data_IF_835194470582
#
_entry.id   IF_835194470582
#
_cell.length_a   1.000
_cell.length_b   1.000
_cell.length_c   1.000
_cell.angle_alpha   90.00
_cell.angle_beta   90.00
_cell.angle_gamma   90.00
#
_symmetry.space_group_name_H-M   'P 1'
#
loop_
_entity.id
_entity.type
_entity.pdbx_description
1 polymer ?
#
# COMPACT_ATOMS: atom_id res chain seq x y z
N UNK A 1 -27.01 45.28 -22.15
CA UNK A 1 -26.42 45.39 -21.29
C UNK A 1 -27.49 44.27 -20.30
N UNK A 2 -26.59 43.16 -20.35
CA UNK A 2 -27.42 41.62 -19.33
C UNK A 2 -26.29 41.00 -18.86
N UNK A 3 -24.84 41.28 -19.16
CA UNK A 3 -23.72 40.18 -19.42
C UNK A 3 -22.58 40.36 -18.82
N UNK A 4 -22.93 41.29 -18.05
CA UNK A 4 -21.66 42.15 -17.62
C UNK A 4 -21.20 41.90 -15.47
N UNK A 5 -22.28 41.32 -14.85
CA UNK A 5 -22.64 41.66 -13.16
C UNK A 5 -22.83 40.40 -12.99
N UNK A 6 -22.33 39.19 -12.89
CA UNK A 6 -22.24 37.94 -12.59
C UNK A 6 -20.84 36.98 -12.98
N UNK A 7 -19.97 38.04 -13.80
CA UNK A 7 -18.68 37.49 -13.88
C UNK A 7 -18.32 37.74 -12.94
N UNK A 8 -17.89 39.07 -12.00
CA UNK A 8 -17.40 39.85 -11.09
C UNK A 8 -16.69 39.01 -9.68
N UNK A 9 -17.18 37.70 -9.50
CA UNK A 9 -16.95 36.91 -8.27
C UNK A 9 -16.10 36.02 -7.95
N UNK A 10 -15.42 35.50 -9.27
CA UNK A 10 -14.42 34.33 -9.49
C UNK A 10 -13.23 34.58 -10.52
N UNK A 11 -13.13 36.27 -11.18
CA UNK A 11 -12.01 36.65 -11.69
C UNK A 11 -10.74 36.95 -11.39
N UNK A 12 -11.09 37.10 -9.54
CA UNK A 12 -10.12 38.12 -8.72
C UNK A 12 -8.92 36.81 -8.61
N UNK A 13 -8.46 35.95 -9.14
CA UNK A 13 -6.69 35.65 -9.42
C UNK A 13 -6.21 35.39 -11.14
N UNK A 14 -6.33 36.48 -11.87
CA UNK A 14 -6.37 36.60 -13.28
C UNK A 14 -5.51 37.83 -13.48
N UNK A 15 -4.17 37.99 -12.66
CA UNK A 15 -3.88 39.13 -12.35
C UNK A 15 -3.00 39.11 -13.77
N UNK A 16 -3.50 40.61 -14.37
CA UNK A 16 -2.77 41.20 -15.38
C UNK A 16 -1.06 40.93 -15.66
N UNK A 17 -1.03 40.78 -17.26
CA UNK A 17 -0.53 41.76 -18.13
C UNK A 17 -1.30 42.27 -19.70
N UNK A 18 -0.91 43.59 -19.28
CA UNK A 18 -1.40 44.73 -20.16
C UNK A 18 -1.25 44.78 -21.43
N UNK A 19 -2.35 43.99 -22.17
CA UNK A 19 -2.15 44.54 -23.81
C UNK A 19 -2.80 45.44 -23.89
N UNK A 20 -2.47 46.52 -24.86
CA UNK A 20 -2.65 48.08 -24.84
C UNK A 20 -3.43 48.42 -26.34
N UNK A 21 -4.73 48.67 -26.25
CA UNK A 21 -5.64 48.92 -26.87
C UNK A 21 -6.15 48.09 -27.95
N UNK A 22 -7.15 48.41 -28.76
CA UNK A 22 -7.86 47.22 -29.31
C UNK A 22 -7.61 47.68 -30.41
N UNK A 23 -7.07 46.73 -31.37
CA UNK A 23 -6.89 46.28 -33.06
C UNK A 23 -7.83 44.86 -33.69
N UNK A 24 -8.28 45.18 -35.08
CA UNK A 24 -9.24 44.66 -35.16
C UNK A 24 -8.69 43.44 -35.94
N UNK A 25 -7.95 42.34 -35.75
CA UNK A 25 -7.26 41.16 -35.63
C UNK A 25 -7.42 40.32 -37.11
N UNK A 26 -6.65 41.53 -38.16
CA UNK A 26 -6.70 41.22 -39.73
C UNK A 26 -5.55 41.50 -40.13
N UNK A 27 -4.73 42.25 -40.21
CA UNK A 27 -3.36 42.50 -40.73
C UNK A 27 -2.26 41.78 -39.95
N UNK A 28 -1.10 41.33 -40.53
CA UNK A 28 0.02 40.76 -40.39
C UNK A 28 1.37 41.69 -39.47
N UNK A 29 2.24 41.13 -38.67
CA UNK A 29 1.89 39.43 -38.56
C UNK A 29 1.93 39.14 -37.09
N UNK A 30 1.77 39.91 -35.88
CA UNK A 30 1.24 41.12 -35.74
C UNK A 30 -0.58 40.72 -36.00
N UNK A 31 -0.66 39.52 -36.39
CA UNK A 31 -2.12 38.79 -36.79
C UNK A 31 -2.75 38.07 -37.77
N UNK A 32 -2.60 38.19 -38.99
CA UNK A 32 -2.80 38.18 -40.00
C UNK A 32 -2.75 36.10 -40.31
N UNK A 33 -1.56 35.66 -40.09
CA UNK A 33 -1.34 34.25 -39.89
C UNK A 33 -2.54 33.49 -39.07
N UNK A 34 -3.38 34.46 -38.05
CA UNK A 34 -4.38 33.70 -38.51
C UNK A 34 -5.27 33.08 -36.63
N UNK A 35 -3.69 32.94 -36.44
CA UNK A 35 -3.71 32.26 -34.72
C UNK A 35 -3.49 32.75 -33.88
N UNK A 36 -4.31 33.09 -33.00
CA UNK A 36 -4.47 33.50 -31.97
C UNK A 36 -3.53 33.02 -30.63
N UNK A 37 -2.66 33.56 -30.20
CA UNK A 37 -1.89 33.09 -29.11
C UNK A 37 -2.14 32.40 -28.29
N UNK A 38 -3.40 32.81 -27.62
CA UNK A 38 -4.02 32.12 -26.95
C UNK A 38 -4.07 32.95 -25.76
N UNK A 39 -4.71 32.67 -24.19
CA UNK A 39 -4.57 33.16 -23.35
C UNK A 39 -3.75 31.66 -21.85
N UNK A 40 -3.23 32.14 -21.12
CA UNK A 40 -2.38 31.09 -20.53
C UNK A 40 -3.46 30.30 -19.58
N UNK A 41 -4.24 30.70 -18.91
CA UNK A 41 -5.45 30.18 -18.45
C UNK A 41 -6.89 30.09 -19.41
N UNK A 42 -6.92 29.16 -19.59
CA UNK A 42 -8.69 29.10 -20.58
C UNK A 42 -9.63 28.31 -19.47
N UNK A 43 -10.48 29.41 -19.00
CA UNK A 43 -11.33 29.21 -17.45
C UNK A 43 -12.88 29.13 -17.84
N UNK A 44 -13.55 28.13 -17.40
CA UNK A 44 -14.96 27.71 -17.59
C UNK A 44 -15.57 27.80 -16.59
N UNK A 45 -16.55 28.31 -16.42
CA UNK A 45 -17.52 28.91 -15.26
C UNK A 45 -18.55 29.23 -15.19
N UNK A 46 -19.90 28.75 -13.88
CA UNK A 46 -21.00 29.46 -14.15
C UNK A 46 -21.79 29.08 -15.20
N UNK A 47 -22.80 29.67 -15.63
CA UNK A 47 -23.78 29.55 -16.24
C UNK A 47 -23.53 29.16 -17.71
N UNK A 48 -22.44 28.93 -18.33
CA UNK A 48 -21.94 28.79 -19.54
C UNK A 48 -22.66 27.41 -20.21
N UNK A 49 -22.57 27.54 -21.35
CA UNK A 49 -23.40 26.13 -22.23
C UNK A 49 -22.21 25.88 -23.17
N UNK A 50 -22.79 24.29 -23.70
CA UNK A 50 -21.39 24.65 -24.33
C UNK A 50 -20.72 25.11 -26.58
N UNK A 51 -21.85 25.95 -26.23
CA UNK A 51 -21.70 26.73 -27.28
C UNK A 51 -20.65 28.02 -26.89
N UNK A 52 -21.14 28.17 -25.48
CA UNK A 52 -20.28 29.54 -24.87
C UNK A 52 -18.81 28.83 -24.88
N UNK A 53 -18.86 27.81 -24.50
CA UNK A 53 -17.55 27.06 -23.96
C UNK A 53 -16.69 27.01 -25.53
N UNK A 54 -17.34 26.51 -26.61
CA UNK A 54 -16.98 25.93 -27.83
C UNK A 54 -16.62 27.92 -28.69
N UNK A 55 -17.18 28.93 -28.45
CA UNK A 55 -16.85 30.76 -28.49
C UNK A 55 -15.57 30.56 -27.50
N UNK A 56 -15.81 30.18 -26.35
CA UNK A 56 -14.63 30.98 -25.83
C UNK A 56 -13.02 29.80 -26.13
N UNK A 57 -13.16 28.88 -26.32
CA UNK A 57 -11.98 27.72 -27.14
C UNK A 57 -11.41 28.97 -28.85
N UNK A 58 -12.68 28.99 -29.60
CA UNK A 58 -12.07 29.79 -30.69
C UNK A 58 -11.98 31.01 -30.66
N UNK A 59 -11.91 31.99 -29.61
CA UNK A 59 -11.79 33.36 -29.02
C UNK A 59 -10.41 33.12 -28.30
N UNK A 60 -10.17 32.56 -27.36
CA UNK A 60 -8.75 32.09 -26.51
C UNK A 60 -7.92 30.80 -25.96
N UNK A 61 -8.05 29.97 -27.01
CA UNK A 61 -7.24 29.03 -27.08
C UNK A 61 -6.00 29.21 -28.17
N UNK A 62 -4.61 28.88 -27.67
CA UNK A 62 -3.58 28.54 -28.67
C UNK A 62 -2.29 28.34 -28.12
N UNK A 63 -1.51 28.34 -28.30
CA UNK A 63 -0.29 28.16 -28.47
C UNK A 63 0.51 28.63 -27.00
N UNK A 64 -0.16 29.46 -26.05
CA UNK A 64 0.14 29.85 -24.65
C UNK A 64 -0.40 29.58 -23.85
N UNK A 65 -1.35 28.97 -24.13
CA UNK A 65 -2.46 28.07 -23.14
C UNK A 65 -1.62 26.90 -22.38
N UNK A 66 -1.98 27.06 -21.46
CA UNK A 66 -1.19 26.23 -20.44
C UNK A 66 -2.01 25.52 -19.26
N UNK A 67 -3.04 25.87 -19.18
CA UNK A 67 -4.11 25.46 -18.02
C UNK A 67 -5.64 25.28 -18.61
N UNK A 68 -6.03 24.31 -18.13
CA UNK A 68 -7.53 24.48 -18.06
C UNK A 68 -8.39 24.34 -17.05
N UNK A 69 -9.34 25.32 -16.79
CA UNK A 69 -9.95 25.46 -15.46
C UNK A 69 -11.97 25.03 -15.82
N UNK A 70 -12.29 24.20 -15.26
CA UNK A 70 -13.44 23.67 -15.46
C UNK A 70 -14.15 24.05 -14.32
N UNK A 71 -15.07 25.02 -13.72
CA UNK A 71 -15.11 25.17 -11.89
C UNK A 71 -16.91 25.82 -11.82
N UNK A 72 -17.21 24.64 -11.34
CA UNK A 72 -18.36 25.47 -10.85
C UNK A 72 -19.46 25.97 -11.87
N UNK A 73 -19.73 24.72 -13.23
CA UNK A 73 -20.11 25.29 -14.20
C UNK A 73 -21.99 24.18 -14.43
N UNK A 74 -23.04 24.98 -14.29
CA UNK A 74 -24.17 24.34 -14.21
C UNK A 74 -24.86 24.19 -15.26
N UNK A 75 -24.37 24.50 -16.83
CA UNK A 75 -25.25 24.38 -17.81
C UNK A 75 -24.33 23.15 -18.79
N UNK A 76 -23.09 23.49 -19.19
CA UNK A 76 -21.81 22.83 -19.68
C UNK A 76 -22.18 21.24 -19.05
N UNK A 77 -22.38 20.96 -20.40
CA UNK A 77 -22.67 19.18 -20.42
C UNK A 77 -21.13 18.15 -21.28
N UNK A 78 -20.52 19.18 -22.03
CA UNK A 78 -19.26 18.28 -22.80
C UNK A 78 -18.22 19.42 -22.91
N UNK A 79 -17.20 19.04 -22.99
CA UNK A 79 -15.83 19.71 -23.11
C UNK A 79 -14.75 18.89 -24.38
N UNK A 80 -14.48 19.05 -25.25
CA UNK A 80 -13.72 18.41 -26.29
C UNK A 80 -12.71 19.42 -26.32
N UNK A 81 -11.23 19.94 -26.19
CA UNK A 81 -10.37 20.17 -26.95
C UNK A 81 -9.03 19.77 -27.81
N UNK A 82 -9.60 18.93 -29.25
CA UNK A 82 -8.72 18.28 -29.95
C UNK A 82 -7.20 18.85 -30.41
N UNK A 83 -7.32 20.45 -30.17
CA UNK A 83 -5.70 20.45 -30.77
C UNK A 83 -4.56 20.50 -29.15
N UNK A 84 -4.65 20.09 -28.15
CA UNK A 84 -4.48 20.31 -26.89
C UNK A 84 -3.20 19.02 -27.28
N UNK A 85 -1.57 19.42 -26.92
CA UNK A 85 -0.77 18.28 -26.64
C UNK A 85 -0.46 18.27 -25.40
N UNK A 86 -0.20 19.09 -24.89
CA UNK A 86 0.85 19.20 -23.37
C UNK A 86 -0.18 21.00 -22.90
N UNK A 87 0.13 20.72 -21.34
CA UNK A 87 -0.27 21.20 -20.64
C UNK A 87 0.09 21.07 -19.07
N UNK A 88 -0.23 22.79 -18.68
CA UNK A 88 0.67 22.79 -17.14
C UNK A 88 -0.67 21.70 -16.23
N UNK A 89 -1.90 22.74 -15.81
CA UNK A 89 -2.84 21.97 -15.51
C UNK A 89 -4.13 21.58 -15.97
N UNK A 90 -4.65 20.40 -15.68
CA UNK A 90 -5.70 20.23 -15.99
C UNK A 90 -6.94 19.98 -15.16
N UNK A 91 -8.19 20.84 -14.72
CA UNK A 91 -8.68 20.97 -13.30
C UNK A 91 -10.45 21.18 -13.72
N UNK A 92 -11.25 20.20 -13.55
CA UNK A 92 -12.56 19.84 -13.66
C UNK A 92 -13.29 19.44 -12.27
N UNK A 93 -13.48 20.90 -11.44
CA UNK A 93 -14.44 20.85 -10.23
C UNK A 93 -15.76 20.96 -10.04
N UNK A 94 -16.17 20.56 -9.07
CA UNK A 94 -18.19 20.61 -9.02
C UNK A 94 -18.82 20.94 -10.39
N UNK A 95 -18.60 20.56 -11.53
CA UNK A 95 -19.60 20.90 -12.83
C UNK A 95 -20.59 20.03 -12.64
N UNK A 96 -21.83 20.66 -12.52
CA UNK A 96 -22.71 19.80 -12.01
C UNK A 96 -23.83 19.21 -13.14
N UNK A 97 -23.50 19.66 -14.68
CA UNK A 97 -23.66 19.04 -15.31
C UNK A 97 -23.30 17.94 -16.90
N UNK A 98 -21.40 18.37 -16.65
CA UNK A 98 -20.81 17.88 -17.36
C UNK A 98 -20.31 16.40 -17.26
N UNK A 99 -20.94 16.22 -18.56
CA UNK A 99 -20.62 14.42 -18.63
C UNK A 99 -20.05 13.75 -19.09
N UNK A 100 -18.83 14.39 -19.94
CA UNK A 100 -17.92 14.39 -20.78
C UNK A 100 -16.76 15.17 -21.40
N UNK A 101 -15.32 14.82 -20.63
CA UNK A 101 -14.41 15.52 -21.36
C UNK A 101 -13.56 14.65 -22.36
N UNK A 102 -12.87 15.12 -23.22
CA UNK A 102 -12.43 14.23 -23.94
C UNK A 102 -11.17 15.44 -24.80
N UNK A 103 -10.14 15.26 -24.42
CA UNK A 103 -8.51 15.77 -24.70
C UNK A 103 -7.95 15.03 -25.56
N UNK A 104 -8.02 14.71 -26.75
CA UNK A 104 -7.95 12.97 -27.62
C UNK A 104 -6.48 12.94 -28.12
N UNK A 105 -5.67 14.51 -28.45
CA UNK A 105 -4.28 14.61 -28.54
C UNK A 105 -3.19 15.20 -27.27
N UNK A 106 -4.29 15.11 -26.03
CA UNK A 106 -3.23 15.47 -24.73
C UNK A 106 -2.34 14.07 -24.10
N UNK A 107 -1.08 14.64 -25.05
CA UNK A 107 0.35 13.74 -24.39
C UNK A 107 1.02 14.07 -22.63
N UNK A 108 1.05 15.11 -22.33
CA UNK A 108 1.61 15.43 -21.22
C UNK A 108 0.73 16.65 -19.90
N UNK A 109 1.23 16.27 -18.98
CA UNK A 109 0.46 17.29 -17.79
C UNK A 109 1.79 17.64 -16.91
N UNK A 110 2.38 18.63 -16.80
CA UNK A 110 3.50 18.77 -16.22
C UNK A 110 3.30 19.15 -14.33
N UNK A 111 2.12 19.26 -14.15
CA UNK A 111 1.95 19.83 -12.88
C UNK A 111 0.95 19.16 -12.58
N UNK A 112 -0.51 18.80 -12.53
CA UNK A 112 -1.99 18.21 -12.26
C UNK A 112 -2.72 18.16 -13.09
N UNK A 113 -3.32 16.71 -12.82
CA UNK A 113 -4.95 16.51 -13.43
C UNK A 113 -5.64 16.53 -12.25
N UNK A 114 -6.78 17.32 -12.17
CA UNK A 114 -7.44 17.21 -10.89
C UNK A 114 -8.71 17.07 -11.73
N UNK A 115 -9.90 15.64 -11.36
CA UNK A 115 -11.31 16.01 -11.85
C UNK A 115 -12.17 15.35 -10.45
N UNK A 116 -12.39 16.55 -9.92
CA UNK A 116 -13.24 16.70 -8.82
C UNK A 116 -14.87 16.67 -8.67
N UNK A 117 -15.58 15.99 -7.68
CA UNK A 117 -17.02 16.40 -7.33
C UNK A 117 -17.60 16.84 -8.02
N UNK A 118 -17.10 16.05 -9.72
CA UNK A 118 -18.25 16.28 -10.89
C UNK A 118 -19.60 15.47 -10.88
N UNK A 119 -20.86 15.83 -10.68
CA UNK A 119 -21.61 14.57 -9.53
C UNK A 119 -22.54 13.79 -11.21
N UNK A 120 -22.18 14.42 -12.61
CA UNK A 120 -23.00 14.11 -13.85
C UNK A 120 -22.17 13.45 -14.61
N UNK A 121 -20.43 13.48 -14.20
CA UNK A 121 -19.38 12.95 -15.20
C UNK A 121 -18.95 11.16 -15.58
N UNK A 122 -19.45 10.93 -16.72
CA UNK A 122 -19.56 9.40 -16.86
C UNK A 122 -18.50 9.14 -17.50
N UNK A 123 -17.94 10.27 -18.24
CA UNK A 123 -16.76 9.50 -19.23
C UNK A 123 -15.64 10.98 -19.19
N UNK A 124 -14.49 10.06 -18.82
CA UNK A 124 -13.37 10.91 -19.30
C UNK A 124 -11.91 10.33 -20.38
N UNK A 125 -11.90 10.88 -21.27
CA UNK A 125 -10.91 10.15 -22.34
C UNK A 125 -9.51 11.31 -22.46
N UNK A 126 -8.70 10.58 -22.26
CA UNK A 126 -7.29 10.94 -22.00
C UNK A 126 -6.85 10.18 -23.16
N UNK A 127 -7.49 9.25 -23.62
CA UNK A 127 -6.32 8.48 -24.78
C UNK A 127 -4.70 8.28 -24.93
N UNK A 128 -4.59 9.56 -25.08
CA UNK A 128 -2.98 9.84 -25.68
C UNK A 128 -1.87 10.22 -24.29
N UNK A 129 -2.63 10.58 -23.46
CA UNK A 129 -1.90 10.80 -21.71
C UNK A 129 -0.50 10.08 -22.03
N UNK A 130 0.46 10.23 -21.88
CA UNK A 130 1.95 9.77 -21.69
C UNK A 130 2.49 10.29 -20.13
N UNK A 131 2.44 11.24 -19.62
CA UNK A 131 2.73 11.29 -18.36
C UNK A 131 1.70 12.30 -18.00
N UNK A 132 1.75 12.01 -16.34
CA UNK A 132 1.52 13.86 -15.64
C UNK A 132 2.66 13.56 -14.96
N UNK A 133 2.30 15.38 -14.12
CA UNK A 133 2.34 15.01 -12.45
C UNK A 133 1.70 14.37 -11.56
N UNK A 134 0.75 14.90 -11.03
CA UNK A 134 -0.42 14.69 -10.30
C UNK A 134 -1.48 14.21 -10.94
N UNK A 135 -2.13 13.12 -10.56
CA UNK A 135 -3.66 12.42 -11.29
C UNK A 135 -3.79 12.48 -9.68
N UNK A 136 -5.53 12.89 -9.87
CA UNK A 136 -6.53 12.93 -8.90
C UNK A 136 -8.21 12.50 -10.07
N UNK A 137 -8.58 11.69 -9.57
CA UNK A 137 -9.75 11.78 -10.02
C UNK A 137 -10.93 11.04 -8.79
N UNK A 138 -11.62 12.21 -8.04
CA UNK A 138 -12.31 12.06 -6.33
C UNK A 138 -13.90 12.54 -6.82
N UNK A 139 -14.88 11.82 -6.11
CA UNK A 139 -15.96 12.29 -5.65
C UNK A 139 -16.78 12.26 -7.29
N UNK A 140 -16.56 11.48 -8.48
CA UNK A 140 -17.24 11.77 -9.64
C UNK A 140 -18.13 10.44 -9.36
N UNK A 141 -19.85 10.36 -8.87
CA UNK A 141 -20.42 9.80 -8.75
C UNK A 141 -21.01 9.15 -9.98
N UNK A 142 -21.06 9.76 -10.96
CA UNK A 142 -21.27 8.64 -11.90
C UNK A 142 -20.62 8.54 -13.31
N UNK A 143 -19.21 8.49 -12.67
CA UNK A 143 -18.35 7.94 -13.48
C UNK A 143 -18.32 6.67 -13.80
N UNK A 144 -18.00 6.25 -15.46
CA UNK A 144 -18.44 4.41 -15.15
C UNK A 144 -17.05 4.57 -16.24
N UNK A 145 -16.47 4.99 -16.92
CA UNK A 145 -15.41 5.08 -17.64
C UNK A 145 -14.55 6.23 -17.91
N UNK A 146 -12.97 5.59 -17.75
CA UNK A 146 -11.76 6.44 -18.13
C UNK A 146 -10.92 5.59 -19.28
N UNK A 147 -10.55 6.72 -20.05
CA UNK A 147 -9.52 6.49 -20.58
C UNK A 147 -7.88 6.85 -20.96
N UNK A 148 -7.04 6.33 -20.11
CA UNK A 148 -5.54 6.81 -19.51
C UNK A 148 -4.46 5.20 -19.73
N UNK A 149 -5.05 4.41 -21.24
CA UNK A 149 -4.48 3.52 -21.02
C UNK A 149 -2.67 3.65 -21.97
N UNK A 150 -2.32 4.74 -22.14
CA UNK A 150 -0.84 4.99 -22.61
C UNK A 150 -0.58 5.79 -21.71
N UNK A 151 -0.94 6.15 -20.61
CA UNK A 151 0.12 6.46 -19.45
C UNK A 151 1.23 5.63 -18.82
N UNK A 152 2.12 6.21 -18.84
CA UNK A 152 4.05 5.23 -19.14
C UNK A 152 4.20 5.74 -17.44
N UNK A 153 4.08 7.02 -16.88
CA UNK A 153 4.45 7.51 -15.83
C UNK A 153 3.35 8.98 -14.82
N UNK A 154 3.41 8.73 -13.73
CA UNK A 154 2.94 10.02 -12.68
C UNK A 154 3.58 10.30 -11.92
N UNK A 155 3.61 11.66 -11.06
CA UNK A 155 4.08 11.78 -9.97
C UNK A 155 3.21 10.61 -8.59
N UNK A 156 2.19 11.20 -8.49
CA UNK A 156 0.81 10.73 -8.18
C UNK A 156 0.21 10.26 -8.56
N UNK A 157 -1.01 8.92 -8.52
CA UNK A 157 -1.91 8.61 -8.99
C UNK A 157 -2.88 8.38 -7.89
N UNK A 158 -3.89 8.79 -7.77
CA UNK A 158 -4.99 8.98 -7.06
C UNK A 158 -6.70 8.68 -7.66
N UNK A 159 -7.32 7.30 -7.39
CA UNK A 159 -8.80 7.28 -7.38
C UNK A 159 -9.16 7.28 -6.67
N UNK A 160 -10.52 8.14 -5.74
CA UNK A 160 -11.08 7.93 -4.75
C UNK A 160 -12.68 8.21 -5.01
N UNK A 161 -13.55 7.54 -4.16
CA UNK A 161 -15.13 7.85 -4.30
C UNK A 161 -15.78 7.58 -5.54
N UNK A 162 -15.29 6.78 -6.32
CA UNK A 162 -16.03 6.94 -7.82
C UNK A 162 -16.70 5.54 -8.11
N UNK A 163 -17.84 5.47 -7.40
CA UNK A 163 -18.87 4.07 -6.91
C UNK A 163 -19.14 3.54 -8.25
N UNK A 164 -19.36 3.81 -9.63
CA UNK A 164 -19.59 3.46 -10.54
C UNK A 164 -18.46 2.87 -11.66
N UNK A 165 -17.42 3.16 -11.15
CA UNK A 165 -16.00 3.06 -12.23
C UNK A 165 -15.59 1.31 -12.09
N UNK A 166 -16.23 0.54 -13.12
CA UNK A 166 -15.69 -1.06 -13.32
C UNK A 166 -14.41 -1.38 -13.67
N UNK A 167 -13.61 -0.82 -13.97
CA UNK A 167 -12.28 -0.97 -14.26
C UNK A 167 -11.24 0.32 -14.30
N UNK A 168 -10.28 -0.35 -14.01
CA UNK A 168 -8.71 1.25 -14.13
C UNK A 168 -7.71 0.07 -14.71
N UNK A 169 -7.20 0.75 -15.79
CA UNK A 169 -6.75 -0.36 -16.61
C UNK A 169 -5.17 0.56 -17.43
N UNK A 170 -4.17 -0.15 -16.88
CA UNK A 170 -2.94 1.21 -17.06
C UNK A 170 -1.54 -0.03 -17.35
N UNK A 171 -1.92 -0.68 -18.99
CA UNK A 171 -1.15 -1.35 -19.31
C UNK A 171 0.25 -1.17 -19.73
N UNK A 172 0.38 0.53 -20.01
CA UNK A 172 1.62 0.84 -19.89
C UNK A 172 2.51 1.28 -18.51
N UNK A 173 1.75 1.59 -17.27
CA UNK A 173 2.13 2.46 -16.23
C UNK A 173 3.24 2.03 -15.99
N UNK A 174 4.62 2.07 -16.12
CA UNK A 174 6.14 1.37 -15.57
C UNK A 174 6.56 2.38 -14.05
N UNK A 175 5.58 3.60 -13.82
CA UNK A 175 6.46 4.54 -12.88
C UNK A 175 5.50 5.02 -12.00
N UNK A 176 5.18 4.88 -10.66
CA UNK A 176 5.17 6.27 -9.98
C UNK A 176 5.98 6.39 -8.92
N UNK A 177 6.40 7.84 -8.74
CA UNK A 177 7.72 8.29 -8.18
C UNK A 177 6.81 8.81 -6.76
N UNK A 178 5.69 8.48 -6.26
CA UNK A 178 5.41 8.95 -4.50
C UNK A 178 4.16 8.16 -4.85
N UNK A 179 2.91 8.31 -4.35
CA UNK A 179 1.76 7.67 -4.00
C UNK A 179 0.88 7.28 -5.36
N UNK A 180 0.85 5.52 -5.19
CA UNK A 180 -0.71 5.34 -5.89
C UNK A 180 -1.77 4.43 -5.14
N UNK A 181 -3.27 5.46 -5.14
CA UNK A 181 -3.87 4.79 -4.36
C UNK A 181 -5.47 4.78 -5.48
N UNK A 182 -6.25 3.29 -4.98
CA UNK A 182 -7.29 2.79 -5.31
C UNK A 182 -8.13 2.81 -4.73
N UNK A 183 -9.24 3.95 -3.81
CA UNK A 183 -9.77 4.00 -2.72
C UNK A 183 -11.14 4.23 -3.24
N UNK A 184 -11.95 3.28 -2.19
CA UNK A 184 -13.45 3.59 -2.03
C UNK A 184 -14.35 3.32 -3.50
N UNK A 185 -14.37 2.37 -4.12
CA UNK A 185 -14.92 1.96 -5.06
C UNK A 185 -16.19 1.01 -4.99
N UNK A 186 -16.85 0.90 -5.29
CA UNK A 186 -18.32 0.02 -5.22
C UNK A 186 -18.21 -0.72 -6.24
N UNK A 187 -17.78 -0.46 -7.29
CA UNK A 187 -18.27 -1.26 -8.03
C UNK A 187 -16.78 -1.54 -9.12
N UNK A 188 -15.87 -1.57 -8.72
CA UNK A 188 -14.38 -1.50 -9.09
C UNK A 188 -14.25 -3.44 -9.18
N UNK A 189 -14.04 -3.55 -10.23
CA UNK A 189 -13.90 -5.47 -10.21
C UNK A 189 -12.60 -5.78 -10.56
N UNK A 190 -11.91 -4.86 -11.82
CA UNK A 190 -10.37 -4.82 -12.40
C UNK A 190 -9.50 -4.08 -12.41
N UNK A 191 -8.40 -4.09 -11.76
CA UNK A 191 -7.25 -3.35 -11.97
C UNK A 191 -5.86 -3.93 -12.52
N UNK A 192 -6.14 -3.49 -13.74
CA UNK A 192 -4.77 -3.83 -13.90
C UNK A 192 -3.68 -2.44 -14.32
N UNK A 193 -2.92 -2.59 -12.97
CA UNK A 193 -1.53 -1.88 -13.49
C UNK A 193 0.05 -2.97 -13.21
N UNK A 194 -0.27 -4.37 -14.12
CA UNK A 194 1.05 -5.21 -14.47
C UNK A 194 2.70 -4.45 -14.83
N UNK A 195 2.00 -3.64 -15.46
CA UNK A 195 3.61 -3.09 -16.15
C UNK A 195 3.81 -1.84 -14.73
N UNK A 196 4.08 -1.93 -13.79
CA UNK A 196 3.85 -0.88 -12.52
C UNK A 196 5.49 -1.81 -11.90
N UNK A 197 6.75 -0.91 -12.44
CA UNK A 197 7.79 -1.79 -11.72
C UNK A 197 8.61 -1.15 -10.77
N UNK A 198 7.86 0.41 -9.83
CA UNK A 198 8.39 1.23 -8.91
C UNK A 198 7.36 2.37 -8.81
N UNK A 199 7.13 2.43 -7.30
CA UNK A 199 6.21 3.59 -6.91
C UNK A 199 6.37 3.81 -5.67
N UNK A 200 6.43 4.25 -4.61
CA UNK A 200 6.52 4.82 -3.39
C UNK A 200 6.18 4.12 -2.31
N UNK A 201 4.64 4.34 -2.66
CA UNK A 201 3.37 3.77 -2.05
C UNK A 201 2.23 3.39 -2.79
N UNK A 202 1.64 2.14 -2.38
CA UNK A 202 0.62 1.65 -2.85
C UNK A 202 -0.54 1.19 -1.73
N UNK A 203 -1.88 1.90 -1.93
CA UNK A 203 -2.90 1.69 -1.23
C UNK A 203 -3.91 1.45 -1.94
N UNK A 204 -4.56 -0.15 -1.74
CA UNK A 204 -5.74 -0.17 -2.46
C UNK A 204 -6.62 -0.93 -1.41
N UNK A 205 -7.76 0.40 -1.00
CA UNK A 205 -8.95 -0.34 -0.09
C UNK A 205 -10.24 0.64 -0.01
N UNK A 206 -11.19 -0.46 0.53
CA UNK A 206 -12.26 -0.57 0.29
C UNK A 206 -12.94 -0.28 -1.01
N UNK A 207 -12.89 -1.25 -1.92
CA UNK A 207 -12.97 -1.30 -3.14
C UNK A 207 -13.66 -2.69 -3.10
N UNK A 208 -15.12 -2.55 -2.93
CA UNK A 208 -15.97 -3.32 -2.62
C UNK A 208 -16.03 -5.02 -3.69
N UNK A 209 -16.17 -4.59 -4.83
CA UNK A 209 -16.76 -5.82 -6.03
C UNK A 209 -14.99 -5.98 -6.31
N UNK A 210 -13.68 -5.62 -5.82
CA UNK A 210 -12.32 -6.01 -6.18
C UNK A 210 -11.53 -7.44 -6.20
N UNK A 211 -11.88 -8.31 -7.18
CA UNK A 211 -11.37 -9.49 -7.04
C UNK A 211 -9.73 -9.69 -7.12
N UNK A 212 -9.19 -9.10 -7.75
CA UNK A 212 -7.61 -9.42 -8.70
C UNK A 212 -7.15 -7.78 -8.10
N UNK A 213 -5.82 -8.01 -7.59
CA UNK A 213 -5.01 -6.83 -8.05
C UNK A 213 -3.76 -7.61 -8.42
N UNK A 214 -3.36 -7.20 -9.64
CA UNK A 214 -1.98 -7.67 -10.64
C UNK A 214 -0.90 -6.28 -10.65
N UNK A 215 0.38 -6.28 -9.53
CA UNK A 215 1.32 -5.67 -9.55
C UNK A 215 2.58 -6.59 -9.95
N UNK A 216 2.30 -7.90 -10.68
CA UNK A 216 3.42 -8.63 -11.47
C UNK A 216 4.76 -8.21 -11.42
N UNK A 217 5.09 -6.52 -12.38
CA UNK A 217 6.37 -6.24 -12.50
C UNK A 217 6.94 -5.52 -11.43
N UNK A 218 6.27 -5.00 -10.37
CA UNK A 218 6.54 -4.28 -9.05
C UNK A 218 7.66 -4.81 -8.52
N UNK A 219 9.66 -4.33 -8.55
CA UNK A 219 10.47 -4.71 -8.12
C UNK A 219 10.89 -4.37 -6.65
N UNK A 220 10.39 -3.20 -6.44
CA UNK A 220 10.81 -2.62 -5.58
C UNK A 220 9.33 -1.25 -4.99
N UNK A 221 9.56 -0.88 -3.67
CA UNK A 221 8.48 -0.21 -3.03
C UNK A 221 8.64 0.52 -1.82
N UNK A 222 8.26 1.21 -0.98
CA UNK A 222 7.99 1.54 -0.01
C UNK A 222 7.02 1.39 0.90
N UNK A 223 5.86 1.50 0.88
CA UNK A 223 4.48 1.10 1.41
C UNK A 223 4.01 0.27 0.79
N UNK A 224 3.18 -1.07 1.55
CA UNK A 224 1.97 -1.57 0.46
C UNK A 224 0.91 -1.67 1.68
N UNK A 225 -0.57 -1.14 1.54
CA UNK A 225 -1.43 -0.96 2.27
C UNK A 225 -2.88 -1.32 1.81
N UNK A 226 -3.23 -2.96 1.44
CA UNK A 226 -4.28 -3.89 0.30
C UNK A 226 -5.28 -4.41 1.90
N UNK A 227 -6.33 -3.31 1.78
CA UNK A 227 -7.29 -3.44 3.41
C UNK A 227 -8.63 -3.55 2.77
N UNK A 228 -9.74 -3.78 3.76
CA UNK A 228 -11.05 -3.89 2.99
C UNK A 228 -11.77 -4.17 1.96
N UNK A 229 -11.03 -4.55 1.25
CA UNK A 229 -11.66 -5.81 -0.33
C UNK A 229 -12.48 -6.76 -0.24
N UNK A 230 -13.41 -6.75 0.68
CA UNK A 230 -13.78 -8.03 0.98
C UNK A 230 -14.21 -9.07 -0.23
N UNK A 231 -14.11 -9.18 -1.45
CA UNK A 231 -14.00 -10.09 -2.04
C UNK A 231 -12.64 -10.51 -2.99
N UNK A 232 -11.77 -9.62 -2.74
CA UNK A 232 -10.48 -9.79 -2.81
C UNK A 232 -9.63 -11.12 -3.09
N UNK A 233 -9.47 -11.91 -4.15
CA UNK A 233 -8.99 -13.37 -4.19
C UNK A 233 -7.80 -13.56 -3.99
N UNK A 234 -7.18 -12.55 -4.88
CA UNK A 234 -5.66 -12.91 -5.34
C UNK A 234 -4.95 -11.73 -5.51
N UNK A 235 -3.71 -11.36 -4.93
CA UNK A 235 -2.63 -10.10 -5.56
C UNK A 235 -0.93 -10.85 -5.68
N UNK A 236 -0.94 -10.27 -7.16
CA UNK A 236 -0.17 -10.43 -7.53
C UNK A 236 1.18 -9.83 -7.31
N UNK A 237 2.01 -9.98 -6.45
CA UNK A 237 3.51 -9.02 -5.89
C UNK A 237 4.70 -10.05 -6.24
N UNK A 238 5.02 -10.90 -7.23
CA UNK A 238 5.36 -11.83 -7.37
C UNK A 238 7.14 -11.31 -7.55
N UNK A 239 7.39 -10.16 -8.46
CA UNK A 239 8.69 -9.74 -8.86
C UNK A 239 9.33 -9.06 -7.58
N UNK A 240 8.37 -8.67 -6.20
CA UNK A 240 8.81 -7.65 -5.02
C UNK A 240 10.05 -8.57 -4.54
N UNK A 241 11.18 -7.47 -4.58
CA UNK A 241 12.40 -8.27 -4.76
C UNK A 241 12.58 -7.45 -2.79
N UNK A 242 12.21 -6.26 -2.71
CA UNK A 242 12.28 -5.26 -1.53
C UNK A 242 11.40 -4.23 -1.11
N UNK A 243 10.96 -4.18 0.24
CA UNK A 243 10.40 -3.35 0.55
C UNK A 243 10.87 -2.26 1.67
N UNK A 244 10.44 -0.99 1.86
CA UNK A 244 11.59 0.17 2.29
C UNK A 244 10.41 0.68 3.92
N UNK A 245 8.97 0.24 3.97
CA UNK A 245 8.35 0.55 4.92
C UNK A 245 7.79 -0.56 5.74
N UNK A 246 6.68 -0.83 4.81
CA UNK A 246 5.81 -2.03 5.55
C UNK A 246 4.90 -2.82 4.41
N UNK A 247 4.82 -3.58 4.45
CA UNK A 247 3.65 -4.27 3.49
C UNK A 247 2.45 -4.84 4.77
N UNK A 248 1.15 -4.55 4.49
CA UNK A 248 -0.02 -4.40 4.89
C UNK A 248 -1.08 -5.03 4.43
N UNK A 249 -1.19 -6.21 4.87
CA UNK A 249 -2.81 -7.24 4.36
C UNK A 249 -3.72 -7.09 4.98
N UNK A 250 -4.62 -6.17 5.54
CA UNK A 250 -5.55 -6.04 6.20
C UNK A 250 -6.89 -6.13 5.75
N UNK A 251 -8.03 -7.46 6.67
CA UNK A 251 -9.10 -7.33 6.26
C UNK A 251 -9.62 -7.56 5.00
N UNK A 252 -8.93 -8.76 3.87
CA UNK A 252 -9.17 -8.98 3.20
C UNK A 252 -9.66 -10.50 2.69
N UNK A 253 -10.66 -10.87 3.68
CA UNK A 253 -11.68 -11.90 3.87
C UNK A 253 -11.34 -13.22 2.94
N UNK A 254 -11.30 -12.81 1.61
CA UNK A 254 -11.21 -13.84 0.23
C UNK A 254 -9.69 -14.45 -0.31
N UNK A 255 -8.69 -13.31 0.31
CA UNK A 255 -7.38 -13.99 -0.27
C UNK A 255 -7.12 -15.21 1.12
N UNK A 256 -6.88 -16.56 0.24
CA UNK A 256 -6.78 -17.79 0.20
C UNK A 256 -5.28 -17.97 0.42
N UNK A 257 -4.03 -16.84 -0.18
CA UNK A 257 -2.72 -17.19 -0.10
C UNK A 257 -2.20 -16.22 -0.35
N UNK A 258 -1.30 -15.97 -0.03
CA UNK A 258 -0.08 -14.50 0.41
C UNK A 258 1.34 -14.99 0.22
N UNK A 259 1.84 -14.81 -1.24
CA UNK A 259 3.33 -15.42 -1.57
C UNK A 259 4.25 -14.22 -2.26
N UNK A 260 4.97 -14.24 -1.56
CA UNK A 260 6.48 -12.91 -2.19
C UNK A 260 7.43 -14.09 -2.15
N UNK A 261 7.70 -14.83 -3.23
CA UNK A 261 8.51 -15.27 -3.66
C UNK A 261 10.35 -14.93 -3.59
N UNK A 262 9.98 -13.68 -3.82
CA UNK A 262 11.88 -12.91 -4.44
C UNK A 262 11.81 -12.04 -3.25
N UNK A 263 11.25 -11.88 -2.33
CA UNK A 263 11.36 -10.66 -1.23
C UNK A 263 12.23 -11.29 -0.57
N UNK A 264 13.52 -10.59 -0.64
CA UNK A 264 14.90 -10.33 0.08
C UNK A 264 14.68 -9.82 1.34
N UNK A 265 14.03 -8.74 1.62
CA UNK A 265 13.85 -7.63 2.51
C UNK A 265 12.65 -7.09 2.67
N UNK A 266 12.29 -6.72 3.89
CA UNK A 266 10.99 -5.92 3.95
C UNK A 266 11.41 -4.94 5.61
N UNK A 267 11.10 -4.05 5.15
CA UNK A 267 11.18 -3.06 6.59
C UNK A 267 9.91 -3.85 7.69
N UNK A 268 8.78 -3.78 7.60
CA UNK A 268 7.94 -4.44 8.75
C UNK A 268 6.90 -5.54 7.46
N UNK A 269 6.42 -6.31 8.17
CA UNK A 269 5.59 -7.40 7.51
C UNK A 269 4.35 -7.38 8.66
N UNK A 270 2.79 -6.64 8.10
CA UNK A 270 1.57 -7.08 8.62
C UNK A 270 0.73 -7.56 7.77
N UNK A 271 -0.10 -8.88 8.52
CA UNK A 271 -1.06 -9.68 7.60
C UNK A 271 -1.95 -10.07 8.72
N UNK A 272 -3.13 -9.55 9.01
CA UNK A 272 -4.28 -9.68 9.64
C UNK A 272 -5.68 -9.48 9.13
N UNK A 273 -6.74 -10.59 9.62
CA UNK A 273 -8.43 -10.42 9.85
C UNK A 273 -8.48 -10.93 8.09
N UNK A 274 -7.46 -11.80 7.51
CA UNK A 274 -7.86 -12.17 6.43
C UNK A 274 -8.67 -13.89 6.76
N UNK A 275 -9.82 -13.57 7.05
CA UNK A 275 -10.96 -14.75 6.68
C UNK A 275 -10.22 -15.85 6.05
N UNK A 276 -9.81 -16.28 5.49
CA UNK A 276 -10.13 -17.25 4.30
C UNK A 276 -8.75 -17.57 4.04
N UNK A 277 -7.64 -16.95 4.47
CA UNK A 277 -6.28 -17.44 4.17
C UNK A 277 -5.51 -18.81 5.21
N UNK A 278 -5.09 -19.10 4.00
CA UNK A 278 -4.44 -20.47 4.79
C UNK A 278 -2.77 -20.72 4.43
N UNK A 279 -2.18 -20.20 3.50
CA UNK A 279 -0.57 -19.75 3.42
C UNK A 279 -0.16 -18.38 3.33
N UNK A 280 1.13 -18.60 4.25
CA UNK A 280 2.02 -17.04 3.74
C UNK A 280 3.44 -17.86 3.43
N UNK A 281 4.33 -17.17 2.64
CA UNK A 281 5.15 -17.64 1.99
C UNK A 281 6.17 -16.82 1.25
N UNK A 282 7.00 -16.50 2.25
CA UNK A 282 8.06 -15.42 1.68
C UNK A 282 9.34 -15.99 1.71
N UNK A 283 9.67 -17.10 0.61
CA UNK A 283 10.74 -18.23 0.37
C UNK A 283 12.04 -17.50 0.38
N UNK A 284 12.24 -16.30 0.11
CA UNK A 284 13.34 -15.30 -0.36
C UNK A 284 13.79 -14.37 0.96
N UNK A 285 12.97 -14.70 1.87
CA UNK A 285 13.56 -13.61 3.06
C UNK A 285 14.50 -13.33 3.84
N UNK A 286 15.24 -12.48 4.13
CA UNK A 286 16.37 -13.12 4.82
C UNK A 286 16.24 -11.93 6.01
N UNK A 287 16.12 -10.85 5.53
CA UNK A 287 15.82 -9.99 6.61
C UNK A 287 14.65 -9.00 6.83
N UNK A 288 14.17 -8.82 8.00
CA UNK A 288 12.46 -8.12 8.24
C UNK A 288 13.26 -6.90 9.60
N UNK A 289 13.05 -6.03 9.13
CA UNK A 289 14.11 -4.89 10.11
C UNK A 289 13.23 -4.41 11.20
N UNK A 290 11.80 -4.42 10.85
CA UNK A 290 10.80 -3.58 11.85
C UNK A 290 10.11 -5.26 12.39
N UNK A 291 9.18 -5.17 12.27
CA UNK A 291 7.90 -6.09 13.04
C UNK A 291 7.71 -7.17 11.91
N UNK A 292 7.25 -7.94 12.52
CA UNK A 292 6.01 -9.31 12.20
C UNK A 292 4.97 -9.40 12.92
N UNK A 293 3.97 -8.85 12.49
CA UNK A 293 2.59 -8.66 12.68
C UNK A 293 1.58 -10.39 11.66
N UNK A 294 1.26 -11.46 12.37
CA UNK A 294 0.24 -12.12 11.73
C UNK A 294 -0.71 -12.28 12.54
N UNK A 295 -1.95 -11.76 12.53
CA UNK A 295 -2.79 -12.11 13.51
C UNK A 295 -4.04 -12.28 12.95
N UNK A 296 -4.97 -12.85 13.57
CA UNK A 296 -6.55 -12.88 13.44
C UNK A 296 -6.66 -13.48 11.94
N UNK A 297 -5.94 -14.42 11.86
CA UNK A 297 -6.32 -15.26 10.07
C UNK A 297 -7.13 -16.58 10.35
N UNK A 298 -8.18 -17.30 11.04
CA UNK A 298 -8.57 -18.75 11.51
C UNK A 298 -7.78 -19.20 10.38
N UNK A 299 -8.24 -19.59 9.01
CA UNK A 299 -8.03 -20.43 8.59
C UNK A 299 -6.14 -20.95 8.06
N UNK A 300 -5.18 -20.15 9.05
CA UNK A 300 -4.00 -19.95 8.67
C UNK A 300 -3.25 -21.26 8.91
N UNK A 301 -2.83 -22.42 8.20
CA UNK A 301 -2.26 -23.39 8.53
C UNK A 301 -0.26 -23.69 8.17
N UNK A 302 -0.18 -22.66 7.38
CA UNK A 302 1.46 -22.50 6.84
C UNK A 302 1.86 -21.19 6.75
N UNK A 303 2.96 -21.04 7.65
CA UNK A 303 4.26 -20.09 7.09
C UNK A 303 5.24 -20.46 7.04
N UNK A 304 5.95 -19.86 5.78
CA UNK A 304 6.73 -20.26 5.07
C UNK A 304 8.22 -19.04 4.84
N UNK A 305 9.29 -19.25 5.81
CA UNK A 305 10.05 -18.32 6.10
C UNK A 305 11.46 -19.08 6.23
N UNK A 306 12.09 -19.84 5.26
CA UNK A 306 13.25 -20.78 5.27
C UNK A 306 14.55 -20.09 5.25
N UNK A 307 14.71 -18.77 5.25
CA UNK A 307 15.82 -18.05 4.84
C UNK A 307 16.13 -16.76 5.63
N UNK A 308 15.12 -16.43 6.78
CA UNK A 308 15.21 -15.33 7.61
C UNK A 308 15.86 -15.34 8.63
N UNK A 309 17.46 -14.69 8.80
CA UNK A 309 17.95 -14.91 9.72
C UNK A 309 18.28 -13.77 10.68
N UNK A 310 17.71 -12.68 10.26
CA UNK A 310 17.57 -11.53 11.22
C UNK A 310 15.98 -10.63 11.24
N UNK A 311 15.79 -10.23 12.21
CA UNK A 311 14.37 -9.69 12.94
C UNK A 311 14.78 -8.98 14.18
N UNK A 312 14.06 -7.28 13.39
CA UNK A 312 14.50 -6.06 14.01
C UNK A 312 15.79 -5.48 13.39
N UNK A 313 15.81 -4.18 14.70
CA UNK A 313 16.88 -3.59 14.03
C UNK A 313 17.51 -2.99 15.79
N UNK A 314 18.82 -2.46 15.92
CA UNK A 314 18.81 -2.27 17.09
C UNK A 314 18.96 -0.64 17.28
N UNK A 315 18.41 0.45 16.71
CA UNK A 315 17.50 1.77 16.99
C UNK A 315 16.48 1.47 17.32
N UNK A 316 15.41 -0.08 16.41
CA UNK A 316 13.82 -0.22 17.12
C UNK A 316 13.61 -1.33 17.69
N UNK A 317 12.45 -1.38 18.36
CA UNK A 317 11.98 -2.53 19.46
C UNK A 317 11.07 -2.42 18.53
N UNK A 318 11.21 -4.00 18.17
CA UNK A 318 9.77 -4.40 17.47
C UNK A 318 9.51 -6.23 17.93
N UNK A 319 8.22 -6.05 17.41
CA UNK A 319 8.05 -7.69 17.64
C UNK A 319 7.82 -8.47 16.53
N UNK A 320 7.84 -9.89 17.59
CA UNK A 320 7.13 -10.81 16.33
C UNK A 320 5.83 -10.99 17.30
N UNK A 321 4.64 -11.22 16.71
CA UNK A 321 3.43 -11.30 17.07
C UNK A 321 2.74 -12.09 16.04
N UNK A 322 2.35 -13.45 16.50
CA UNK A 322 1.55 -14.51 15.86
C UNK A 322 0.56 -15.30 16.83
N UNK A 323 -0.63 -14.11 16.70
CA UNK A 323 -1.52 -14.71 17.20
C UNK A 323 -3.19 -14.92 17.08
N UNK A 324 -4.05 -15.41 17.25
CA UNK A 324 -5.25 -15.94 16.93
C UNK A 324 -5.16 -16.45 15.27
N UNK A 325 -4.51 -17.53 14.83
CA UNK A 325 -4.18 -18.07 13.32
C UNK A 325 -4.68 -19.68 14.16
N UNK A 326 -5.89 -20.17 14.06
CA UNK A 326 -5.91 -21.12 15.01
C UNK A 326 -6.12 -22.28 13.86
N UNK A 327 -5.00 -22.45 12.69
CA UNK A 327 -4.78 -23.84 11.72
C UNK A 327 -3.21 -23.89 12.45
N UNK A 328 -2.40 -22.56 12.48
CA UNK A 328 -0.99 -23.20 13.12
C UNK A 328 -0.42 -24.02 13.61
N UNK A 329 -0.31 -25.28 13.03
CA UNK A 329 0.42 -26.74 13.93
C UNK A 329 2.07 -26.32 14.23
N UNK A 330 2.96 -25.78 13.35
CA UNK A 330 4.40 -25.26 13.30
C UNK A 330 4.65 -23.95 12.91
N UNK A 331 5.66 -23.57 13.67
CA UNK A 331 6.42 -22.30 13.51
C UNK A 331 7.90 -22.96 13.10
N UNK A 332 8.55 -22.76 11.83
CA UNK A 332 10.03 -23.03 11.77
C UNK A 332 10.62 -21.12 11.34
N UNK A 333 11.62 -20.86 12.28
CA UNK A 333 12.88 -19.85 12.06
C UNK A 333 13.72 -20.53 12.03
N UNK A 334 14.21 -21.90 12.39
CA UNK A 334 15.30 -22.70 12.15
C UNK A 334 16.73 -21.61 11.88
N UNK A 335 16.46 -20.88 11.02
CA UNK A 335 17.62 -20.17 9.98
C UNK A 335 17.40 -18.35 10.85
N UNK A 336 16.91 -18.40 11.97
CA UNK A 336 17.18 -16.74 12.60
C UNK A 336 17.81 -16.83 13.55
N UNK A 337 19.37 -16.33 13.45
CA UNK A 337 20.42 -15.99 13.76
C UNK A 337 20.19 -14.58 15.11
N UNK A 338 19.92 -13.82 14.42
CA UNK A 338 19.94 -12.01 15.21
C UNK A 338 18.49 -11.60 14.97
N UNK A 339 18.20 -11.42 16.66
CA UNK A 339 16.75 -11.12 17.00
C UNK A 339 17.21 -9.80 18.03
N UNK A 340 17.07 -8.55 17.26
CA UNK A 340 17.10 -6.97 17.95
C UNK A 340 15.50 -7.27 18.50
N UNK A 341 14.22 -7.90 17.27
CA UNK A 341 12.91 -7.86 18.27
C UNK A 341 12.81 -7.92 19.53
N UNK A 342 12.17 -7.71 20.36
CA UNK A 342 12.38 -7.48 21.72
C UNK A 342 11.45 -8.31 22.94
N UNK A 343 10.35 -8.85 21.67
CA UNK A 343 9.14 -9.22 22.06
C UNK A 343 9.11 -10.63 21.02
N UNK A 344 8.65 -11.75 21.42
CA UNK A 344 8.28 -12.73 20.51
C UNK A 344 6.95 -13.15 21.55
N UNK A 345 5.81 -13.52 20.94
CA UNK A 345 4.84 -13.88 21.27
C UNK A 345 3.97 -14.85 20.26
N UNK A 346 3.62 -15.89 20.49
CA UNK A 346 2.83 -16.78 19.97
C UNK A 346 2.09 -17.28 20.08
N UNK A 347 0.94 -17.49 20.14
CA UNK A 347 -0.39 -17.77 20.32
C UNK A 347 -1.19 -18.71 19.33
N UNK A 348 -1.37 -20.26 19.66
CA UNK A 348 -1.80 -21.10 18.71
C UNK A 348 -2.24 -22.12 19.80
N UNK A 349 -3.75 -22.71 20.02
CA UNK A 349 -4.01 -23.45 20.45
C UNK A 349 -3.54 -25.11 20.34
N UNK A 350 -3.11 -25.46 18.93
CA UNK A 350 -3.32 -26.58 17.98
C UNK A 350 -1.77 -26.53 17.39
N UNK A 351 -0.89 -26.30 17.95
CA UNK A 351 0.64 -25.70 18.38
C UNK A 351 1.70 -26.51 18.62
N UNK A 352 2.07 -27.35 17.68
CA UNK A 352 2.61 -28.50 17.91
C UNK A 352 4.22 -28.77 17.85
N UNK A 353 5.01 -27.72 16.51
CA UNK A 353 6.40 -27.84 16.60
C UNK A 353 6.59 -25.71 16.82
N UNK A 354 7.68 -25.38 17.80
CA UNK A 354 8.38 -24.50 17.35
C UNK A 354 9.99 -24.52 17.38
N UNK A 355 10.32 -23.77 16.07
CA UNK A 355 11.56 -24.21 15.81
C UNK A 355 12.20 -22.96 15.88
N UNK A 356 13.25 -22.03 16.72
CA UNK A 356 14.40 -21.23 16.77
C UNK A 356 15.53 -21.62 17.23
N UNK A 357 16.12 -22.87 16.54
CA UNK A 357 17.72 -23.34 16.77
C UNK A 357 18.32 -22.92 16.67
N UNK A 358 18.44 -21.41 16.16
CA UNK A 358 19.65 -20.39 15.56
C UNK A 358 19.49 -19.32 16.59
N UNK A 359 18.16 -19.04 17.20
CA UNK A 359 18.16 -17.89 18.31
C UNK A 359 19.50 -18.13 18.91
N UNK A 360 20.13 -16.97 18.88
CA UNK A 360 20.97 -16.45 20.24
C UNK A 360 20.64 -15.48 21.22
N UNK A 361 20.10 -14.46 21.09
CA UNK A 361 19.49 -13.65 21.58
C UNK A 361 18.21 -12.96 21.68
N UNK A 362 17.60 -12.68 22.80
CA UNK A 362 16.13 -12.20 22.28
C UNK A 362 15.86 -11.60 23.92
N UNK A 363 15.12 -10.18 24.25
CA UNK A 363 14.82 -9.99 25.42
C UNK A 363 13.76 -10.81 25.96
N UNK A 364 12.33 -10.90 25.44
CA UNK A 364 11.41 -11.65 26.02
C UNK A 364 10.71 -12.76 25.16
N UNK A 365 11.14 -13.77 25.04
CA UNK A 365 10.01 -15.13 24.40
C UNK A 365 9.06 -15.49 24.88
N UNK A 366 7.88 -15.38 24.57
CA UNK A 366 6.57 -15.85 25.58
C UNK A 366 5.75 -16.77 24.45
N UNK A 367 6.01 -17.99 24.24
CA UNK A 367 4.89 -18.98 23.48
C UNK A 367 4.04 -19.24 24.46
N UNK A 368 2.67 -19.08 24.27
CA UNK A 368 0.98 -19.33 24.62
C UNK A 368 0.61 -20.33 23.94
N UNK A 369 0.38 -21.81 24.24
CA UNK A 369 -0.61 -22.83 23.61
C UNK A 369 -1.42 -23.58 24.55
N UNK A 370 -2.74 -23.89 24.50
CA UNK A 370 -3.30 -24.86 25.55
C UNK A 370 -2.29 -25.94 25.09
N UNK A 371 -2.32 -26.48 23.87
CA UNK A 371 -1.43 -27.96 23.13
C UNK A 371 0.09 -27.70 24.45
N UNK A 372 0.10 -29.53 24.36
CA UNK A 372 1.42 -29.92 24.73
C UNK A 372 2.31 -29.96 23.28
N UNK A 373 3.32 -28.93 23.17
CA UNK A 373 4.63 -29.23 21.79
C UNK A 373 5.27 -30.63 21.46
N UNK A 374 5.15 -31.14 20.65
CA UNK A 374 5.64 -32.15 20.23
C UNK A 374 7.03 -31.70 19.89
N UNK A 375 7.75 -30.25 19.58
CA UNK A 375 9.07 -30.21 19.94
C UNK A 375 9.21 -28.91 19.68
N UNK A 376 10.07 -28.17 20.83
CA UNK A 376 10.24 -26.93 21.45
C UNK A 376 11.88 -26.67 21.24
N UNK A 377 12.60 -26.41 20.04
CA UNK A 377 13.58 -26.36 19.26
C UNK A 377 14.19 -24.82 19.89
N UNK A 378 15.10 -24.97 20.74
CA UNK A 378 15.53 -23.50 20.72
C UNK A 378 17.17 -23.95 22.15
N UNK A 379 18.24 -24.36 20.85
CA UNK A 379 19.72 -24.95 21.35
C UNK A 379 20.41 -24.03 21.76
N UNK A 380 20.25 -22.64 21.06
CA UNK A 380 21.69 -22.17 21.26
C UNK A 380 21.58 -20.60 21.87
N UNK A 381 20.74 -20.37 22.40
CA UNK A 381 20.56 -19.30 23.05
C UNK A 381 22.13 -18.72 24.30
N UNK A 382 22.64 -17.42 24.00
CA UNK A 382 23.54 -17.18 24.67
C UNK A 382 23.23 -15.71 25.99
N UNK A 383 22.24 -15.12 25.36
CA UNK A 383 21.57 -13.82 26.88
C UNK A 383 20.08 -14.06 26.44
N UNK A 384 19.09 -13.30 27.69
CA UNK A 384 17.82 -12.82 27.28
C UNK A 384 17.49 -12.67 28.32
N UNK A 385 16.50 -11.62 28.62
CA UNK A 385 15.73 -11.70 29.63
C UNK A 385 14.32 -12.21 30.43
N UNK A 386 13.50 -12.88 29.61
CA UNK A 386 12.33 -13.33 29.94
C UNK A 386 12.28 -14.56 29.26
N UNK A 387 11.62 -16.03 29.93
CA UNK A 387 11.35 -16.92 28.66
C UNK A 387 9.84 -17.60 29.11
N UNK A 388 9.14 -17.55 28.51
CA UNK A 388 7.84 -18.37 28.96
C UNK A 388 7.63 -19.31 27.81
N UNK A 389 7.52 -20.63 27.90
CA UNK A 389 7.03 -21.56 27.29
C UNK A 389 5.88 -22.37 27.61
N UNK A 390 5.21 -23.36 27.08
CA UNK A 390 4.27 -23.34 27.26
C UNK A 390 4.24 -24.94 27.45
N UNK A 391 2.91 -26.42 27.55
CA UNK A 391 3.89 -27.49 27.77
C UNK A 391 4.40 -27.94 26.87
N UNK A 392 6.34 -28.48 27.31
CA UNK A 392 7.12 -28.61 26.53
C UNK A 392 7.53 -30.39 26.91
N UNK A 393 8.23 -30.46 25.72
CA UNK A 393 8.64 -32.50 26.00
C UNK A 393 9.78 -32.55 26.82
N UNK A 394 9.85 -33.33 28.00
CA UNK A 394 10.96 -33.60 28.87
C UNK A 394 12.59 -33.50 28.09
N UNK A 395 12.57 -33.80 27.05
CA UNK A 395 13.95 -33.92 26.33
C UNK A 395 14.25 -32.60 25.93
N UNK A 396 13.27 -31.54 25.67
CA UNK A 396 13.29 -30.67 25.11
C UNK A 396 13.63 -29.18 26.14
N UNK A 397 13.43 -29.69 27.73
CA UNK A 397 13.29 -29.30 28.69
C UNK A 397 15.11 -29.59 29.35
N UNK A 398 14.93 -30.58 29.08
CA UNK A 398 16.52 -31.54 29.72
C UNK A 398 17.32 -30.56 28.39
N UNK A 399 17.34 -30.72 27.67
CA UNK A 399 18.18 -29.73 26.42
C UNK A 399 18.49 -28.34 26.70
N UNK A 400 17.30 -27.74 26.86
CA UNK A 400 17.60 -26.67 27.20
C UNK A 400 18.08 -25.95 28.31
N UNK A 401 17.38 -26.72 29.76
CA UNK A 401 18.11 -26.52 30.84
C UNK A 401 19.86 -26.75 31.01
N UNK A 402 20.05 -27.79 30.13
CA UNK A 402 21.41 -27.84 30.33
C UNK A 402 22.46 -26.94 29.35
N UNK A 403 21.81 -26.54 28.28
CA UNK A 403 22.36 -25.74 27.42
C UNK A 403 22.67 -24.18 28.03
N UNK A 404 21.23 -23.63 29.40
CA UNK A 404 21.20 -22.69 29.67
C UNK A 404 22.32 -22.73 31.31
N UNK A 405 22.35 -24.20 31.81
CA UNK A 405 24.37 -24.16 32.99
C UNK A 405 25.13 -23.93 32.07
N UNK A 406 25.47 -24.64 30.79
CA UNK A 406 26.49 -24.47 30.41
C UNK A 406 27.29 -22.94 30.05
N UNK A 407 26.11 -22.34 29.78
CA UNK A 407 26.10 -20.67 29.52
C UNK A 407 26.23 -19.89 30.89
N UNK A 408 26.09 -20.41 32.23
CA UNK A 408 25.99 -20.13 33.58
C UNK A 408 27.24 -19.96 34.02
N UNK A 409 27.95 -18.36 35.01
CA UNK A 409 27.03 -17.40 35.18
C UNK A 409 26.68 -15.70 34.53
N UNK A 410 27.43 -16.46 32.84
CA UNK A 410 27.03 -15.48 32.01
C UNK A 410 25.18 -15.29 32.26
N UNK A 411 24.83 -15.64 32.39
CA UNK A 411 23.24 -15.93 32.48
C UNK A 411 22.80 -15.88 33.58
N UNK A 412 22.80 -14.08 34.35
CA UNK A 412 22.21 -14.01 35.89
C UNK A 412 20.99 -13.57 35.78
N UNK A 413 20.17 -13.32 36.91
CA UNK A 413 18.83 -12.38 37.26
C UNK A 413 18.02 -12.55 35.52
N UNK A 414 18.13 -13.43 35.12
CA UNK A 414 16.97 -13.95 34.19
C UNK A 414 15.75 -14.53 34.40
N UNK A 415 14.70 -14.44 33.79
CA UNK A 415 13.37 -15.35 34.14
C UNK A 415 13.50 -16.01 33.15
N UNK A 416 12.98 -17.31 34.13
CA UNK A 416 12.83 -18.75 33.09
C UNK A 416 11.37 -19.56 33.50
N UNK A 417 10.52 -19.66 32.63
CA UNK A 417 9.46 -20.51 32.74
C UNK A 417 8.99 -21.56 31.70
N UNK A 418 8.73 -23.01 32.68
CA UNK A 418 8.48 -23.99 31.48
C UNK A 418 7.83 -24.35 31.80
N UNK A 419 6.50 -25.18 30.76
CA UNK A 419 5.54 -25.82 31.27
C UNK A 419 5.83 -27.39 30.78
N UNK A 420 4.89 -28.49 31.61
CA UNK A 420 5.66 -29.87 31.29
C UNK A 420 6.48 -30.44 32.55
N UNK A 421 6.49 -31.59 32.19
CA UNK A 421 7.26 -32.54 33.41
C UNK A 421 9.15 -32.18 32.83
N UNK A 422 9.65 -31.97 33.67
CA UNK A 422 10.51 -31.99 33.72
C UNK A 422 11.88 -33.28 34.34
N UNK A 423 12.52 -33.63 33.68
CA UNK A 423 13.46 -34.77 34.32
C UNK A 423 14.52 -34.74 35.96
N UNK A 424 14.80 -36.17 36.17
CA UNK A 424 15.68 -35.69 37.29
C UNK A 424 16.63 -34.53 37.17
N UNK A 425 17.19 -34.64 35.65
CA UNK A 425 18.17 -34.00 35.61
C UNK A 425 18.28 -32.23 35.54
N UNK A 426 16.86 -32.22 34.43
CA UNK A 426 16.11 -30.83 34.35
C UNK A 426 15.89 -30.06 35.90
N UNK A 427 15.90 -31.05 37.06
CA UNK A 427 15.47 -30.52 38.16
C UNK A 427 16.35 -29.83 39.03
N UNK A 428 17.69 -30.89 39.14
CA UNK A 428 19.47 -30.07 39.05
C UNK A 428 19.46 -29.45 38.17
N UNK A 429 19.60 -29.15 36.93
CA UNK A 429 19.88 -27.99 36.07
C UNK A 429 19.20 -26.85 36.93
N UNK A 430 18.06 -26.64 36.96
CA UNK A 430 17.13 -25.34 37.41
C UNK A 430 17.21 -25.18 38.99
N UNK A 431 18.02 -26.20 39.59
CA UNK A 431 18.55 -25.40 41.07
C UNK A 431 20.19 -24.70 40.81
N UNK A 432 20.75 -25.77 39.90
CA UNK A 432 22.07 -24.53 39.68
C UNK A 432 21.68 -23.39 38.81
N UNK A 433 20.68 -23.60 38.22
CA UNK A 433 20.38 -22.17 37.38
C UNK A 433 19.94 -21.26 38.35
N UNK A 434 18.90 -21.73 39.42
CA UNK A 434 18.48 -20.27 41.04
C UNK A 434 19.54 -20.04 41.50
N UNK A 435 20.74 -20.92 42.31
CA UNK A 435 21.75 -20.70 42.47
C UNK A 435 22.91 -19.86 42.21
N UNK A 436 22.60 -19.81 40.91
CA UNK A 436 23.45 -18.91 39.49
C UNK A 436 22.21 -17.17 39.74
N UNK A 437 21.17 -17.37 40.85
CA UNK A 437 20.92 -16.14 40.48
C UNK A 437 19.52 -15.35 39.52
N UNK A 438 19.38 -17.02 39.07
CA UNK A 438 18.17 -16.87 37.96
C UNK A 438 16.65 -17.55 38.59
N UNK A 439 15.57 -17.01 38.02
CA UNK A 439 13.73 -17.13 38.66
C UNK A 439 13.69 -17.98 37.40
N UNK A 440 13.67 -19.51 38.24
CA UNK A 440 13.61 -21.03 37.40
C UNK A 440 12.15 -21.54 38.03
N UNK A 441 11.00 -21.31 37.13
CA UNK A 441 9.61 -21.72 37.36
C UNK A 441 9.59 -22.92 36.14
N UNK A 442 9.23 -24.23 37.14
CA UNK A 442 8.40 -25.19 36.31
C UNK A 442 6.94 -25.57 36.61
N UNK A 443 6.13 -25.26 35.37
CA UNK A 443 5.13 -25.46 35.66
C UNK A 443 4.44 -26.89 34.87
N UNK A 444 3.18 -27.48 35.95
CA UNK A 444 2.58 -28.96 35.24
C UNK A 444 1.75 -28.68 34.46
#
# INVERSE_FOLDING_TARGET
MKYIYLILFLLTLAITTISCEAEDGTNGVDGANGRNAGLEFLVFAGDITDEDAAQIISENFGKTTVAILVTNTINLTTLELPEIATMTKVILTNNKKLQRIVLPNLEHVSNKIVIESNPSLTTVDLENLISAGNIYFENNKALTSINISKLDRAQNFIFDQNPLLQSINLPKLIKITDEFKILNHENLSTLDASALIITNEIFVRENVNLLTIDFSSLTNTGKISISQNPILETVNLSQLTRNTDAINLNINPKLTTIALPNLSYSESLGIANNADLQTVSCAALIKLNGELTISNNPNLASLHFPRITSIGSETRRSPINIRGNNMIKNIDFSSLETFFANIVTIESDVLEMVNLNSLTTFSDLRIESDATLNSMKISSVLDFTNLQLPKTPTEDIDTLFTRLVNITPAITGKRISVGGTASTQALIDAETLRTNGNTVVIRP
#
